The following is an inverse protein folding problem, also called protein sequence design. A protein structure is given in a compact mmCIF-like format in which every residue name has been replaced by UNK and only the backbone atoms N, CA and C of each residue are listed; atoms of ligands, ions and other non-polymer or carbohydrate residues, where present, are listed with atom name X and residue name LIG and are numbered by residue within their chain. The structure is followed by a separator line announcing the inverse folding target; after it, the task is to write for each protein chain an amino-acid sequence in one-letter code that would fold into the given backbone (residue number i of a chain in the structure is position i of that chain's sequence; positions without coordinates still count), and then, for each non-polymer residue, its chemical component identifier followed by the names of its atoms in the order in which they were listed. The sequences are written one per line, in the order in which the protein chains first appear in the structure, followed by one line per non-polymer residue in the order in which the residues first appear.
data_IF_828477346128
#
_entry.id   IF_828477346128
#
_cell.length_a   1.000
_cell.length_b   1.000
_cell.length_c   1.000
_cell.angle_alpha   90.00
_cell.angle_beta   90.00
_cell.angle_gamma   90.00
#
_symmetry.space_group_name_H-M   'P 1'
#
loop_
_entity.id
_entity.type
_entity.pdbx_description
1 polymer ?
#
# COMPACT_ATOMS: atom_id res chain seq x y z
N UNK A 1 19.93 -3.39 6.73
CA UNK A 1 20.11 -4.67 6.81
C UNK A 1 18.70 -5.02 7.37
N UNK A 2 17.79 -6.05 5.86
CA UNK A 2 16.61 -6.47 6.04
C UNK A 2 16.85 -7.35 6.78
N UNK A 3 15.73 -7.71 7.87
CA UNK A 3 15.18 -8.70 8.86
C UNK A 3 15.18 -9.74 7.75
N UNK A 4 15.74 -10.97 8.07
CA UNK A 4 16.00 -12.50 7.61
C UNK A 4 14.98 -12.88 7.33
N UNK A 5 14.02 -12.72 8.22
CA UNK A 5 12.14 -13.35 8.21
C UNK A 5 11.45 -12.40 7.73
N UNK A 6 10.80 -12.58 6.44
CA UNK A 6 9.72 -11.91 5.67
C UNK A 6 8.32 -12.43 6.32
N UNK A 7 7.22 -11.67 6.24
CA UNK A 7 5.97 -11.87 6.43
C UNK A 7 5.40 -12.74 5.28
N UNK A 8 5.18 -14.22 5.64
CA UNK A 8 5.10 -14.95 4.49
C UNK A 8 3.24 -15.26 4.78
N UNK A 9 2.45 -14.80 3.31
CA UNK A 9 0.90 -15.36 3.55
C UNK A 9 0.73 -16.35 2.37
N UNK A 10 -0.25 -17.05 2.63
CA UNK A 10 -0.83 -17.41 1.48
C UNK A 10 -1.28 -16.28 0.19
N UNK A 11 -1.96 -16.70 -1.05
CA UNK A 11 -2.36 -15.58 -1.80
C UNK A 11 -3.62 -14.96 -1.30
N UNK A 12 -4.92 -15.80 -1.24
CA UNK A 12 -5.35 -14.67 -0.01
C UNK A 12 -5.53 -14.26 0.75
N UNK A 13 -4.36 -14.21 1.48
CA UNK A 13 -4.21 -13.30 2.41
C UNK A 13 -3.29 -11.97 2.38
N UNK A 14 -2.22 -12.57 0.95
CA UNK A 14 -1.65 -11.66 0.05
C UNK A 14 -2.58 -10.21 -0.25
N UNK A 15 -3.61 -10.98 -0.54
CA UNK A 15 -4.45 -9.79 -1.41
C UNK A 15 -4.96 -8.80 -0.18
N UNK A 16 -5.56 -9.55 0.94
CA UNK A 16 -5.86 -8.72 1.66
C UNK A 16 -5.13 -7.78 2.33
N UNK A 17 -4.18 -8.05 2.48
CA UNK A 17 -2.60 -7.31 3.09
C UNK A 17 -2.64 -6.14 1.93
N UNK A 18 -2.50 -6.44 0.62
CA UNK A 18 -2.45 -5.40 -0.40
C UNK A 18 -3.46 -4.47 -0.09
N UNK A 19 -4.92 -5.06 -0.02
CA UNK A 19 -6.07 -4.22 -0.29
C UNK A 19 -5.92 -3.35 0.88
N UNK A 20 -5.78 -3.95 2.10
CA UNK A 20 -5.70 -2.98 3.24
C UNK A 20 -4.39 -1.79 3.39
N UNK A 21 -3.76 -2.04 2.62
CA UNK A 21 -2.07 -1.08 2.56
C UNK A 21 -2.99 0.44 1.72
N UNK A 22 -3.24 -0.09 0.64
CA UNK A 22 -4.02 0.81 -0.30
C UNK A 22 -5.44 1.69 0.43
N UNK A 23 -6.32 0.60 1.13
CA UNK A 23 -6.97 1.47 2.05
C UNK A 23 -6.31 2.66 2.93
N UNK A 24 -5.81 1.88 3.56
CA UNK A 24 -4.30 3.14 4.27
C UNK A 24 -4.21 4.06 3.89
N UNK A 25 -3.60 4.02 3.00
CA UNK A 25 -2.96 4.79 2.06
C UNK A 25 -4.01 5.73 1.45
N UNK A 26 -5.13 5.40 0.93
CA UNK A 26 -6.30 6.60 0.31
C UNK A 26 -6.07 7.39 1.46
N UNK A 27 -6.60 6.70 2.73
CA UNK A 27 -7.21 7.53 3.68
C UNK A 27 -6.11 9.03 4.15
N UNK A 28 -4.54 8.52 3.32
CA UNK A 28 -3.60 9.51 4.17
C UNK A 28 -3.70 10.22 3.22
N UNK A 29 -3.72 9.69 1.64
CA UNK A 29 -4.16 10.67 0.18
C UNK A 29 -5.46 11.87 0.89
N UNK A 30 -6.93 11.05 1.21
CA UNK A 30 -7.50 12.05 1.47
C UNK A 30 -7.16 13.13 2.66
N UNK A 31 -7.23 12.49 3.22
CA UNK A 31 -6.59 13.91 4.94
C UNK A 31 -5.43 14.80 4.26
N UNK A 32 -4.15 14.66 3.49
CA UNK A 32 -3.74 15.26 2.92
C UNK A 32 -4.61 16.23 1.44
N UNK A 33 -5.29 15.63 0.75
CA UNK A 33 -5.71 16.54 -0.16
C UNK A 33 -6.51 17.70 0.57
N UNK A 34 -7.42 17.53 1.66
CA UNK A 34 -8.18 18.15 2.63
C UNK A 34 -7.55 18.94 3.14
N UNK A 35 -5.92 18.91 3.24
CA UNK A 35 -5.38 20.08 3.74
C UNK A 35 -4.73 21.33 2.62
N UNK A 36 -4.69 20.50 1.81
CA UNK A 36 -3.73 21.19 0.00
C UNK A 36 -5.04 22.02 -0.36
N UNK A 37 -6.42 21.71 -0.23
CA UNK A 37 -7.47 22.11 -1.22
C UNK A 37 -7.28 23.43 -1.80
N UNK A 38 -7.17 24.16 -1.00
CA UNK A 38 -7.26 25.89 -1.27
C UNK A 38 -6.07 26.26 -2.60
N UNK A 39 -5.65 25.31 -2.68
CA UNK A 39 -4.58 26.30 -3.93
C UNK A 39 -4.96 25.04 -5.26
N UNK A 40 -6.18 24.21 -5.47
CA UNK A 40 -6.58 23.42 -6.15
C UNK A 40 -5.91 22.63 -6.36
N UNK A 41 -5.05 22.03 -6.04
CA UNK A 41 -4.17 20.98 -6.36
C UNK A 41 -4.17 19.70 -5.55
N UNK A 42 -4.39 18.26 -5.76
CA UNK A 42 -4.51 17.38 -5.95
C UNK A 42 -3.87 15.98 -5.82
N UNK A 43 -3.21 15.14 -4.71
CA UNK A 43 -3.00 13.89 -5.60
C UNK A 43 -4.11 12.84 -5.77
N UNK A 44 -3.97 11.96 -7.33
CA UNK A 44 -4.97 11.28 -7.57
C UNK A 44 -4.80 9.88 -6.72
N UNK A 45 -6.03 9.52 -5.31
CA UNK A 45 -5.59 8.52 -5.09
C UNK A 45 -5.83 7.04 -5.50
N UNK A 46 -6.18 7.14 -6.77
CA UNK A 46 -5.98 5.98 -7.70
C UNK A 46 -6.22 6.45 -8.88
N UNK A 47 -5.67 5.89 -9.79
CA UNK A 47 -5.50 5.61 -11.52
C UNK A 47 -5.55 4.37 -11.81
N UNK A 48 -6.70 3.72 -12.33
CA UNK A 48 -6.79 2.47 -12.84
C UNK A 48 -6.62 2.37 -13.97
N UNK A 49 -5.19 2.10 -14.95
CA UNK A 49 -5.15 1.69 -16.45
C UNK A 49 -5.33 0.25 -16.52
N UNK A 50 -6.19 -0.14 -17.78
CA UNK A 50 -6.54 -1.42 -18.38
C UNK A 50 -6.00 -1.36 -19.28
N UNK A 51 -4.66 -2.27 -19.75
CA UNK A 51 -4.02 -2.28 -21.26
C UNK A 51 -4.00 -4.12 -21.58
N UNK A 52 -4.82 -4.29 -22.74
CA UNK A 52 -4.42 -5.40 -23.29
C UNK A 52 -3.07 -5.53 -23.82
N UNK A 53 -2.78 -6.80 -23.37
CA UNK A 53 -1.36 -7.15 -24.12
C UNK A 53 -1.71 -7.75 -25.22
N UNK A 54 -0.71 -8.61 -26.37
CA UNK A 54 -0.67 -8.31 -27.65
C UNK A 54 -1.52 -9.78 -27.81
N UNK A 55 -1.53 -10.31 -26.81
CA UNK A 55 -2.45 -11.83 -26.38
C UNK A 55 -3.33 -11.74 -26.34
N UNK A 56 -4.40 -10.89 -25.82
CA UNK A 56 -5.45 -10.32 -25.87
C UNK A 56 -5.73 -10.62 -24.03
N UNK A 57 -4.96 -10.64 -23.54
CA UNK A 57 -5.07 -11.19 -21.79
C UNK A 57 -4.62 -9.34 -21.15
N UNK A 58 -5.86 -9.20 -20.16
CA UNK A 58 -6.15 -7.46 -19.73
C UNK A 58 -4.64 -7.23 -18.35
N UNK A 59 -3.91 -6.13 -18.82
CA UNK A 59 -3.34 -6.30 -17.83
C UNK A 59 -3.99 -4.98 -17.21
N UNK A 60 -3.52 -4.98 -15.61
CA UNK A 60 -4.76 -3.63 -15.04
C UNK A 60 -3.70 -2.81 -13.94
N UNK A 61 -3.01 -1.67 -13.93
CA UNK A 61 -2.09 -1.19 -13.38
C UNK A 61 -2.80 0.17 -12.82
N UNK A 62 -2.38 0.11 -11.13
CA UNK A 62 -2.51 0.73 -10.51
C UNK A 62 -1.95 1.65 -9.49
N UNK A 63 -1.69 3.01 -10.20
CA UNK A 63 -1.18 3.96 -9.86
C UNK A 63 -1.55 5.08 -8.81
N UNK A 64 -1.29 5.05 -7.38
CA UNK A 64 -1.35 5.84 -6.16
C UNK A 64 -0.90 6.99 -5.90
N UNK A 65 -1.29 7.79 -6.00
CA UNK A 65 -0.49 9.01 -5.32
C UNK A 65 0.83 9.98 -6.21
N UNK A 66 0.95 9.11 -7.59
CA UNK A 66 1.88 9.41 -7.96
C UNK A 66 2.28 10.93 -8.87
N UNK A 67 0.98 11.41 -9.24
CA UNK A 67 0.85 12.28 -10.15
C UNK A 67 -0.31 13.45 -9.29
N UNK A 68 -0.02 15.08 -10.30
CA UNK A 68 -0.79 16.00 -9.09
C UNK A 68 -1.69 16.11 -10.68
N UNK A 69 -3.12 17.06 -10.03
CA UNK A 69 -4.01 17.65 -10.91
C UNK A 69 -4.35 18.35 -10.30
N UNK A 70 -5.07 19.15 -11.25
CA UNK A 70 -6.53 20.28 -10.88
C UNK A 70 -7.10 19.77 -11.26
N UNK A 71 -7.93 20.33 -10.03
CA UNK A 71 -10.03 20.08 -10.57
C UNK A 71 -10.09 21.48 -11.39
N UNK A 72 -11.47 21.43 -12.10
CA UNK A 72 -12.00 22.18 -13.01
C UNK A 72 -13.27 21.60 -13.05
N UNK A 73 -13.88 22.88 -12.99
CA UNK A 73 -15.63 22.39 -13.09
C UNK A 73 -15.81 23.13 -14.79
N UNK A 74 -15.81 21.98 -15.95
CA UNK A 74 -16.23 22.30 -17.10
C UNK A 74 -17.99 21.43 -17.45
N UNK A 75 -19.14 22.82 -18.12
CA UNK A 75 -20.21 22.10 -18.12
C UNK A 75 -21.05 20.79 -16.95
N UNK A 76 -20.72 21.37 -15.57
CA UNK A 76 -21.56 20.75 -14.77
C UNK A 76 -20.37 19.41 -14.63
N UNK A 77 -19.60 19.12 -14.98
CA UNK A 77 -18.55 18.01 -15.30
C UNK A 77 -17.32 18.18 -14.13
N UNK A 78 -16.71 17.47 -13.75
CA UNK A 78 -15.26 17.59 -12.73
C UNK A 78 -14.61 16.88 -13.32
N UNK A 79 -13.68 17.71 -13.82
CA UNK A 79 -12.27 17.18 -15.03
C UNK A 79 -11.07 17.31 -14.04
N UNK A 80 -10.32 16.12 -14.04
CA UNK A 80 -9.25 16.38 -13.29
C UNK A 80 -8.36 16.59 -14.45
N UNK A 81 -7.20 17.75 -14.09
CA UNK A 81 -6.14 18.00 -15.26
C UNK A 81 -5.05 17.90 -14.48
N UNK A 82 -4.55 16.80 -15.08
CA UNK A 82 -2.88 16.16 -15.06
C UNK A 82 -1.52 17.69 -15.53
N UNK A 83 -0.88 17.78 -14.31
CA UNK A 83 0.15 19.04 -14.12
C UNK A 83 1.09 18.68 -13.88
N UNK A 84 1.74 17.41 -13.37
CA UNK A 84 2.70 16.94 -13.49
C UNK A 84 2.98 15.37 -12.33
N UNK A 85 4.52 14.94 -12.30
CA UNK A 85 4.73 14.06 -11.51
C UNK A 85 5.21 14.75 -10.15
N UNK A 86 5.79 16.09 -10.19
CA UNK A 86 7.00 16.78 -9.28
C UNK A 86 5.96 17.51 -8.71
N UNK A 87 6.09 18.18 -7.27
CA UNK A 87 5.50 18.73 -6.27
C UNK A 87 5.24 20.25 -6.91
N UNK A 88 3.95 20.51 -7.07
CA UNK A 88 3.86 21.82 -8.05
C UNK A 88 4.38 23.26 -7.14
N UNK A 89 4.36 23.26 -5.93
CA UNK A 89 4.69 24.64 -5.50
C UNK A 89 5.33 23.86 -3.89
N UNK A 90 6.63 24.29 -3.75
CA UNK A 90 7.20 24.15 -2.41
C UNK A 90 7.46 24.24 -0.96
N UNK A 91 6.15 25.57 -1.00
CA UNK A 91 5.69 25.33 0.30
C UNK A 91 4.76 24.36 0.50
N UNK A 92 4.37 23.87 -0.56
CA UNK A 92 2.97 22.17 0.29
C UNK A 92 3.62 21.20 1.08
N UNK A 93 3.26 21.00 2.14
CA UNK A 93 3.93 19.92 2.74
C UNK A 93 3.61 18.64 2.09
N UNK A 94 4.95 17.76 2.84
CA UNK A 94 5.26 16.57 1.56
C UNK A 94 4.07 15.66 1.69
N UNK A 95 4.09 14.49 0.61
CA UNK A 95 2.64 13.91 0.50
C UNK A 95 3.20 12.67 1.44
N UNK A 96 2.36 11.85 1.98
CA UNK A 96 2.37 10.67 2.38
C UNK A 96 3.24 9.61 1.67
N UNK A 97 3.92 9.14 2.38
CA UNK A 97 4.73 7.66 1.88
C UNK A 97 3.65 6.94 1.31
N UNK A 98 3.65 6.00 -0.49
CA UNK A 98 3.04 5.14 -0.43
C UNK A 98 3.52 3.79 0.13
N UNK A 99 2.88 3.01 0.88
CA UNK A 99 3.65 2.11 1.77
C UNK A 99 3.73 1.06 0.64
N UNK A 100 2.77 0.84 -0.38
CA UNK A 100 3.74 -0.52 -1.42
C UNK A 100 5.32 0.44 -2.14
N UNK A 101 5.82 1.45 -1.71
CA UNK A 101 7.18 1.19 -2.16
C UNK A 101 8.07 1.25 -1.46
N UNK A 102 7.91 0.07 -0.10
CA UNK A 102 9.03 0.81 0.95
C UNK A 102 8.53 -0.91 1.00
N UNK A 103 7.92 -1.71 0.38
CA UNK A 103 7.43 -3.06 0.71
C UNK A 103 8.08 -4.12 -0.65
N UNK A 104 9.04 -4.93 -0.58
CA UNK A 104 9.20 -6.17 -1.38
C UNK A 104 8.71 -7.42 -1.14
N UNK A 105 7.67 -7.67 -2.36
CA UNK A 105 7.38 -8.65 -2.13
C UNK A 105 8.11 -10.37 -3.08
N UNK A 106 8.25 -11.23 -2.08
CA UNK A 106 8.81 -12.49 -2.95
C UNK A 106 8.40 -13.66 -2.88
N UNK A 107 8.31 -14.79 -4.06
CA UNK A 107 7.19 -15.98 -4.19
C UNK A 107 8.73 -16.64 -3.61
N UNK A 108 8.44 -17.50 -2.78
CA UNK A 108 9.33 -18.70 -2.05
C UNK A 108 9.08 -20.01 -3.04
N UNK A 109 10.62 -20.54 -3.97
CA UNK A 109 10.77 -21.23 -4.60
C UNK A 109 10.06 -22.46 -4.31
N UNK A 110 10.45 -23.17 -2.92
CA UNK A 110 9.47 -24.23 -2.86
C UNK A 110 7.93 -24.04 -2.04
N UNK A 111 7.52 -23.38 -2.77
CA UNK A 111 6.23 -23.01 -1.99
C UNK A 111 5.27 -21.82 -2.88
N UNK A 112 4.56 -22.19 -4.25
CA UNK A 112 4.51 -21.96 -5.26
C UNK A 112 2.81 -20.63 -4.85
N UNK A 113 2.16 -21.23 -3.23
CA UNK A 113 1.17 -20.49 -3.13
C UNK A 113 1.04 -19.59 -2.24
N UNK A 114 2.74 -19.15 -1.90
CA UNK A 114 3.68 -18.20 -0.73
C UNK A 114 3.91 -17.54 -1.06
N UNK A 115 3.99 -15.84 -0.69
CA UNK A 115 4.05 -14.70 -0.77
C UNK A 115 4.48 -14.09 0.34
N UNK A 116 6.05 -13.77 0.14
CA UNK A 116 6.56 -13.35 1.65
C UNK A 116 6.86 -11.45 1.07
N UNK A 117 6.14 -10.93 2.64
CA UNK A 117 6.63 -9.01 2.21
C UNK A 117 8.02 -8.83 2.93
N UNK A 118 9.09 -8.08 2.84
CA UNK A 118 9.90 -7.84 3.15
C UNK A 118 9.40 -6.44 3.35
N UNK A 119 10.02 -5.29 4.48
CA UNK A 119 9.59 -4.02 4.89
C UNK A 119 10.99 -3.10 4.79
N UNK A 120 11.05 -2.78 4.16
CA UNK A 120 12.16 -1.44 4.15
C UNK A 120 12.13 -0.10 5.41
N UNK A 121 12.70 -0.04 5.41
CA UNK A 121 13.02 0.98 7.14
C UNK A 121 12.00 1.11 8.06
N UNK A 122 11.65 -0.20 8.96
CA UNK A 122 10.61 -0.11 9.90
C UNK A 122 10.79 0.90 10.70
N UNK A 123 11.95 2.14 11.04
CA UNK A 123 11.31 2.98 11.86
C UNK A 123 10.66 4.28 11.24
N UNK A 124 10.40 4.53 10.39
CA UNK A 124 9.07 5.01 9.92
C UNK A 124 7.48 4.73 9.78
N UNK A 125 7.26 4.06 10.04
CA UNK A 125 5.98 2.85 9.83
C UNK A 125 5.55 2.38 10.74
N UNK A 126 5.95 2.81 12.22
CA UNK A 126 4.95 2.56 13.59
C UNK A 126 3.65 1.83 13.15
N UNK A 127 2.76 2.96 13.07
CA UNK A 127 1.05 2.80 12.33
C UNK A 127 0.92 2.14 11.36
N UNK A 128 1.58 2.01 10.33
CA UNK A 128 1.42 0.70 9.26
C UNK A 128 1.54 -0.65 9.89
N UNK A 129 2.37 -1.07 11.14
CA UNK A 129 2.92 -2.23 11.30
C UNK A 129 1.55 -2.78 12.09
N UNK A 130 0.98 -1.79 13.34
CA UNK A 130 0.13 -1.71 13.73
C UNK A 130 -1.58 -1.97 12.72
N UNK A 131 -1.33 -1.64 11.64
CA UNK A 131 -2.54 -1.68 10.82
C UNK A 131 -2.33 -3.42 9.57
N UNK A 132 -0.40 -3.72 10.03
CA UNK A 132 -0.59 -5.30 8.87
C UNK A 132 -0.51 -6.02 10.40
N UNK A 133 -0.39 -6.12 11.43
CA UNK A 133 -0.92 -6.81 12.57
C UNK A 133 -1.79 -7.21 12.54
N UNK A 134 -2.93 -6.05 12.51
CA UNK A 134 -4.59 -7.19 12.87
C UNK A 134 -4.72 -7.59 11.36
N UNK A 135 -3.98 -7.44 10.26
CA UNK A 135 -4.36 -8.40 8.82
C UNK A 135 -3.52 -9.80 9.17
N UNK A 136 -2.68 -9.86 9.76
CA UNK A 136 -1.82 -10.62 9.79
C UNK A 136 -2.22 -11.97 10.83
N UNK A 137 -2.94 -11.53 12.08
CA UNK A 137 -4.23 -11.66 13.29
C UNK A 137 -5.16 -12.31 12.36
N UNK A 138 -5.84 -11.62 11.81
CA UNK A 138 -7.53 -12.19 10.64
C UNK A 138 -6.85 -13.22 10.07
N UNK A 139 -5.73 -12.92 9.15
CA UNK A 139 -4.53 -14.20 8.61
C UNK A 139 -5.09 -15.37 8.92
N UNK A 140 -3.96 -14.98 10.44
CA UNK A 140 -3.55 -16.53 11.48
C UNK A 140 -5.04 -16.95 11.45
N UNK A 141 -6.10 -16.35 12.33
CA UNK A 141 -7.19 -16.84 12.82
C UNK A 141 -7.51 -17.83 11.78
N UNK A 142 -8.16 -16.99 10.14
CA UNK A 142 -8.64 -17.87 9.32
C UNK A 142 -7.78 -19.07 9.06
N UNK A 143 -6.52 -18.83 8.79
CA UNK A 143 -5.31 -20.02 9.04
C UNK A 143 -5.15 -21.02 9.92
N UNK A 144 -6.26 -21.09 11.15
CA UNK A 144 -6.00 -21.91 12.32
C UNK A 144 -6.81 -22.86 11.84
N UNK A 145 -7.48 -23.10 10.97
CA UNK A 145 -7.85 -24.74 10.52
C UNK A 145 -6.80 -25.47 9.92
N UNK A 146 -5.51 -25.24 9.77
CA UNK A 146 -4.67 -25.77 9.31
C UNK A 146 -3.03 -24.89 9.50
N UNK A 147 -2.33 -25.02 10.65
CA UNK A 147 -1.34 -24.94 11.11
C UNK A 147 -0.94 -23.23 11.58
N UNK A 148 -0.45 -23.43 13.15
CA UNK A 148 -0.66 -22.04 13.91
C UNK A 148 0.65 -21.59 15.01
N UNK A 149 1.43 -22.80 15.15
CA UNK A 149 2.33 -22.06 15.93
C UNK A 149 3.42 -21.17 15.69
N UNK A 150 3.71 -20.40 14.46
CA UNK A 150 4.80 -20.10 14.09
C UNK A 150 4.64 -18.44 13.82
N UNK A 151 3.02 -18.08 13.74
CA UNK A 151 3.12 -16.75 12.68
C UNK A 151 3.16 -15.60 14.29
N UNK A 152 3.05 -15.70 15.24
CA UNK A 152 2.76 -14.56 16.25
C UNK A 152 3.87 -14.68 17.11
N UNK A 153 4.20 -16.08 17.80
CA UNK A 153 5.08 -16.35 18.87
C UNK A 153 6.42 -15.51 18.93
N UNK A 154 6.88 -15.63 17.30
CA UNK A 154 8.26 -15.07 17.33
C UNK A 154 8.38 -13.37 17.32
N UNK A 155 7.87 -12.74 16.51
CA UNK A 155 7.53 -11.60 16.54
C UNK A 155 7.36 -10.57 17.92
N UNK A 156 6.38 -11.13 18.51
CA UNK A 156 5.71 -9.76 19.67
C UNK A 156 7.00 -10.15 21.00
N UNK A 157 7.71 -11.49 21.39
CA UNK A 157 8.73 -11.49 22.21
C UNK A 157 9.65 -10.58 21.79
N UNK A 158 9.93 -10.07 20.74
CA UNK A 158 10.98 -9.04 20.19
C UNK A 158 10.49 -7.41 20.66
N UNK A 159 9.20 -7.12 20.84
CA UNK A 159 8.79 -5.66 20.90
C UNK A 159 8.40 -5.92 22.38
N UNK A 160 8.78 -6.94 23.40
CA UNK A 160 8.50 -6.78 24.77
C UNK A 160 9.66 -6.80 25.79
N UNK A 161 11.38 -5.98 24.75
CA UNK A 161 12.35 -6.12 25.49
C UNK A 161 13.47 -5.15 25.16
N UNK A 162 12.75 -3.88 25.61
CA UNK A 162 13.39 -2.51 25.41
C UNK A 162 12.92 -1.46 26.06
#
# INVERSE_FOLDING_TARGET
MLSEDGLCFNSFCMNMLIGALLDYYRQQLYSYNSLIKRYNVYLKPLHIVVKKDLKGSKKVYYYFGKYWYRLEVSNSKLKWIYIGKEKPFDYLPDPPINPLLIIEVKRVQDKPDTLCVYIENFGEVSELISYVAKIVYVCCHELKKHVVKSCIENELKNYGSS
#
